data_IF_603487947621
#
_entry.id   IF_603487947621
#
_cell.length_a   1.000
_cell.length_b   1.000
_cell.length_c   1.000
_cell.angle_alpha   90.00
_cell.angle_beta   90.00
_cell.angle_gamma   90.00
#
_symmetry.space_group_name_H-M   'P 1'
#
loop_
_entity.id
_entity.type
_entity.pdbx_description
1 polymer ?
#
# COMPACT_ATOMS: atom_id res chain seq x y z
N UNK A 1 19.64 -0.46 -23.01
CA UNK A 1 20.41 0.77 -23.51
C UNK A 1 21.25 0.80 -23.87
N UNK A 2 21.57 0.41 -25.48
CA UNK A 2 23.06 0.31 -25.83
C UNK A 2 23.49 1.19 -26.25
N UNK A 3 25.03 1.25 -26.33
CA UNK A 3 25.78 2.55 -26.54
C UNK A 3 25.64 3.71 -25.95
N UNK A 4 25.09 3.63 -24.32
CA UNK A 4 24.53 4.53 -23.81
C UNK A 4 25.60 5.44 -23.27
N UNK A 5 25.56 6.95 -23.51
CA UNK A 5 26.83 7.49 -22.97
C UNK A 5 26.38 9.19 -22.76
N UNK A 6 27.34 9.81 -22.01
CA UNK A 6 27.09 11.19 -21.71
C UNK A 6 28.15 12.18 -22.03
N UNK A 7 27.78 13.35 -22.80
CA UNK A 7 29.36 13.82 -23.84
C UNK A 7 28.96 15.28 -23.31
N UNK A 8 30.33 15.52 -23.16
CA UNK A 8 31.25 16.41 -21.98
C UNK A 8 30.68 17.80 -23.43
N UNK A 9 30.72 19.20 -22.60
CA UNK A 9 30.87 20.25 -23.23
C UNK A 9 32.17 20.79 -24.39
N UNK A 10 32.78 20.07 -24.05
CA UNK A 10 34.16 19.72 -25.12
C UNK A 10 34.26 18.26 -26.14
N UNK A 11 32.83 17.62 -26.35
CA UNK A 11 32.45 16.37 -27.01
C UNK A 11 33.07 15.28 -26.52
N UNK A 12 33.48 15.02 -25.69
CA UNK A 12 34.38 13.87 -24.55
C UNK A 12 32.79 13.03 -24.40
N UNK A 13 33.12 11.77 -25.16
CA UNK A 13 31.96 11.26 -24.60
C UNK A 13 32.67 9.85 -23.31
N UNK A 14 31.56 9.74 -22.28
CA UNK A 14 31.71 8.76 -21.08
C UNK A 14 30.66 7.66 -21.43
N UNK A 15 30.86 6.71 -21.20
CA UNK A 15 29.97 5.05 -21.22
C UNK A 15 29.04 5.27 -20.32
N UNK A 16 27.92 5.46 -20.07
CA UNK A 16 27.29 5.28 -18.74
C UNK A 16 27.04 3.69 -18.58
N UNK A 17 27.89 2.77 -18.66
CA UNK A 17 27.84 1.58 -18.51
C UNK A 17 29.66 1.67 -17.23
N UNK A 18 30.58 2.67 -17.86
CA UNK A 18 31.36 3.24 -16.96
C UNK A 18 31.18 4.70 -15.72
N UNK A 19 30.26 5.04 -15.39
CA UNK A 19 29.23 5.43 -14.76
C UNK A 19 28.85 4.58 -13.59
N UNK A 20 28.96 5.00 -12.03
CA UNK A 20 28.25 4.12 -11.42
C UNK A 20 27.32 4.95 -11.04
N UNK A 21 26.13 3.97 -11.08
CA UNK A 21 24.53 4.34 -10.94
C UNK A 21 24.33 4.67 -9.27
N UNK A 22 23.86 5.56 -8.85
CA UNK A 22 23.39 5.50 -7.10
C UNK A 22 22.34 5.18 -7.03
N UNK A 23 21.41 4.60 -7.31
CA UNK A 23 20.21 4.05 -7.15
C UNK A 23 19.80 3.14 -8.66
N UNK A 24 19.46 2.09 -8.15
CA UNK A 24 19.00 1.27 -9.36
C UNK A 24 18.42 -0.05 -9.01
N UNK A 25 17.01 -0.19 -9.73
CA UNK A 25 15.95 -1.30 -9.71
C UNK A 25 15.75 -1.95 -10.80
N UNK A 26 15.84 -3.15 -10.85
CA UNK A 26 14.41 -3.68 -12.17
C UNK A 26 13.50 -5.02 -11.81
N UNK A 27 12.60 -4.87 -12.21
CA UNK A 27 11.14 -5.76 -12.07
C UNK A 27 11.87 -6.98 -12.02
N UNK A 28 12.93 -7.71 -12.55
CA UNK A 28 13.42 -8.68 -12.34
C UNK A 28 15.05 -8.74 -12.63
N UNK A 29 15.86 -9.54 -12.12
CA UNK A 29 17.35 -9.52 -11.74
C UNK A 29 17.39 -8.27 -11.76
N UNK A 30 19.31 -8.03 -11.27
CA UNK A 30 19.72 -6.80 -11.01
C UNK A 30 20.08 -6.13 -12.24
N UNK A 31 19.84 -4.60 -12.44
CA UNK A 31 20.51 -3.84 -13.65
C UNK A 31 21.95 -4.71 -13.69
N UNK A 32 22.31 -4.75 -15.43
CA UNK A 32 23.92 -5.03 -15.47
C UNK A 32 24.10 -4.46 -16.94
N UNK A 33 25.65 -4.16 -16.70
CA UNK A 33 26.44 -3.57 -17.48
C UNK A 33 27.11 -4.16 -18.41
N UNK A 34 26.91 -3.71 -20.18
CA UNK A 34 27.29 -4.40 -21.22
C UNK A 34 26.92 -6.18 -21.21
N UNK A 35 26.02 -6.57 -20.59
CA UNK A 35 25.53 -7.87 -20.63
C UNK A 35 23.84 -8.04 -20.52
N UNK A 36 23.23 -8.93 -20.80
CA UNK A 36 22.05 -9.07 -20.68
C UNK A 36 21.45 -10.09 -19.38
N UNK A 37 20.39 -10.42 -19.26
CA UNK A 37 20.34 -11.18 -17.76
C UNK A 37 20.65 -12.78 -17.47
N UNK A 38 21.27 -13.05 -18.51
CA UNK A 38 21.98 -14.28 -18.54
C UNK A 38 23.16 -14.11 -18.88
N UNK A 39 24.05 -13.03 -18.27
CA UNK A 39 25.47 -12.84 -18.80
C UNK A 39 25.79 -13.03 -19.87
N UNK A 40 24.84 -12.99 -21.06
CA UNK A 40 25.91 -12.99 -22.39
C UNK A 40 25.56 -11.64 -23.04
N UNK A 41 26.19 -11.18 -24.28
CA UNK A 41 26.06 -9.64 -25.03
C UNK A 41 24.69 -9.20 -25.38
N UNK A 42 24.43 -7.80 -25.38
CA UNK A 42 23.45 -7.45 -25.22
C UNK A 42 22.98 -7.20 -26.89
N UNK A 43 22.15 -7.74 -27.39
CA UNK A 43 21.56 -8.11 -28.73
C UNK A 43 20.29 -7.34 -29.23
N UNK A 44 19.82 -6.54 -30.20
CA UNK A 44 18.93 -5.54 -30.09
C UNK A 44 18.53 -5.92 -31.75
N UNK A 45 17.57 -6.18 -31.87
CA UNK A 45 17.23 -6.63 -33.05
C UNK A 45 18.72 -7.00 -34.19
N UNK A 46 19.18 -8.54 -33.85
CA UNK A 46 20.38 -8.61 -34.39
C UNK A 46 21.57 -8.11 -34.59
N UNK A 47 21.62 -6.85 -34.11
CA UNK A 47 23.06 -6.32 -33.51
C UNK A 47 23.60 -6.12 -31.80
N UNK A 48 24.11 -6.84 -32.28
CA UNK A 48 25.40 -7.04 -31.04
C UNK A 48 26.13 -5.32 -30.33
N UNK A 49 25.63 -5.45 -29.51
CA UNK A 49 26.37 -3.95 -28.44
C UNK A 49 27.37 -4.32 -27.44
N UNK A 50 29.00 -3.77 -27.45
CA UNK A 50 29.37 -4.04 -26.25
C UNK A 50 29.45 -2.97 -24.97
N UNK A 51 28.83 -2.01 -25.41
CA UNK A 51 28.47 -1.10 -24.30
C UNK A 51 27.07 -1.33 -24.30
N UNK A 52 26.32 -1.18 -22.98
CA UNK A 52 25.05 -0.82 -22.65
C UNK A 52 24.92 -1.21 -21.32
N UNK A 53 23.52 -0.43 -20.52
CA UNK A 53 23.13 -0.78 -19.74
C UNK A 53 21.81 -1.79 -19.54
N UNK A 54 21.68 -3.15 -19.31
CA UNK A 54 20.10 -3.79 -18.97
C UNK A 54 19.49 -3.73 -17.99
N UNK A 55 18.47 -3.58 -17.88
CA UNK A 55 17.87 -3.58 -16.66
C UNK A 55 16.06 -3.66 -17.15
N UNK A 56 15.52 -4.84 -16.71
CA UNK A 56 14.14 -5.29 -16.41
C UNK A 56 13.10 -4.50 -16.19
N UNK A 57 12.55 -4.21 -17.28
CA UNK A 57 11.12 -3.66 -17.34
C UNK A 57 10.25 -3.92 -15.57
N UNK A 58 9.61 -3.30 -15.01
CA UNK A 58 9.86 -1.87 -14.44
C UNK A 58 10.85 -1.43 -13.93
N UNK A 59 11.80 -1.18 -14.93
CA UNK A 59 13.40 -0.98 -13.95
C UNK A 59 13.92 0.85 -14.01
N UNK A 60 14.34 0.98 -12.85
CA UNK A 60 14.67 2.54 -13.05
C UNK A 60 15.80 2.73 -12.47
N UNK A 61 17.12 3.26 -12.65
CA UNK A 61 18.62 3.84 -13.02
C UNK A 61 18.47 5.22 -12.55
N UNK A 62 19.56 5.40 -11.51
CA UNK A 62 19.70 6.93 -11.43
C UNK A 62 21.30 7.32 -11.46
N UNK A 63 21.68 8.38 -12.26
CA UNK A 63 22.60 8.02 -12.28
C UNK A 63 23.53 9.56 -11.84
N UNK A 64 24.19 10.01 -11.22
CA UNK A 64 24.89 11.38 -10.59
C UNK A 64 25.77 11.77 -11.63
N UNK A 65 25.36 12.78 -12.63
CA UNK A 65 26.09 13.51 -13.41
C UNK A 65 26.60 14.64 -13.33
N UNK A 66 27.11 15.13 -12.32
CA UNK A 66 27.87 16.13 -11.52
C UNK A 66 27.69 17.78 -12.36
N UNK A 67 26.69 17.97 -13.22
CA UNK A 67 26.40 19.20 -14.19
C UNK A 67 27.78 18.77 -14.71
N UNK A 68 28.75 17.94 -15.05
CA UNK A 68 29.69 17.92 -16.38
C UNK A 68 29.51 17.56 -17.55
N UNK A 69 28.07 17.33 -18.05
CA UNK A 69 27.82 16.51 -19.32
C UNK A 69 26.81 17.68 -20.04
N UNK A 70 26.30 17.43 -21.33
CA UNK A 70 25.98 18.72 -21.84
C UNK A 70 24.98 17.80 -23.05
N UNK A 71 25.01 16.39 -23.11
CA UNK A 71 24.11 15.71 -23.80
C UNK A 71 23.85 14.22 -23.59
N UNK A 72 22.58 13.41 -23.52
CA UNK A 72 22.89 12.02 -23.35
C UNK A 72 22.47 11.56 -24.17
N UNK A 73 22.96 10.69 -25.10
CA UNK A 73 22.63 9.48 -26.08
C UNK A 73 22.66 8.28 -26.19
N UNK A 74 22.16 6.81 -26.60
CA UNK A 74 21.24 5.70 -26.66
C UNK A 74 20.50 5.10 -26.91
N UNK A 75 20.88 4.35 -27.95
CA UNK A 75 20.05 3.29 -28.83
C UNK A 75 19.35 2.54 -27.71
N UNK A 76 17.97 2.21 -27.97
CA UNK A 76 16.79 1.85 -27.15
C UNK A 76 16.21 0.37 -27.72
N UNK A 77 15.97 -0.94 -27.31
CA UNK A 77 15.46 -1.72 -27.83
C UNK A 77 15.19 -3.17 -26.74
N UNK A 78 14.33 -3.55 -26.74
CA UNK A 78 14.28 -4.56 -26.03
C UNK A 78 15.17 -6.06 -26.86
N UNK A 79 16.24 -6.62 -25.99
CA UNK A 79 17.32 -7.71 -26.06
C UNK A 79 16.21 -8.75 -26.67
N UNK A 80 16.89 -9.66 -27.73
CA UNK A 80 16.83 -10.50 -28.27
C UNK A 80 16.58 -12.10 -27.66
N UNK A 81 16.65 -11.96 -26.32
CA UNK A 81 16.33 -13.02 -25.63
C UNK A 81 14.60 -12.99 -25.16
N UNK A 82 14.12 -11.90 -25.35
CA UNK A 82 12.97 -11.70 -25.04
C UNK A 82 11.84 -12.10 -25.93
N UNK A 83 10.84 -13.11 -26.13
CA UNK A 83 10.37 -13.69 -27.07
C UNK A 83 8.82 -12.84 -27.54
N UNK A 84 9.32 -11.46 -27.03
CA UNK A 84 8.13 -10.38 -27.26
C UNK A 84 7.50 -9.52 -25.80
N UNK A 85 6.82 -8.45 -25.98
CA UNK A 85 6.51 -7.50 -25.53
C UNK A 85 7.13 -6.00 -25.77
N UNK A 86 6.26 -5.08 -25.35
CA UNK A 86 6.20 -3.60 -25.49
C UNK A 86 6.98 -3.11 -23.88
N UNK A 87 8.15 -2.19 -24.65
CA UNK A 87 8.92 -1.48 -23.16
C UNK A 87 8.32 -0.14 -23.43
N UNK A 88 8.99 0.96 -22.78
CA UNK A 88 8.56 2.28 -23.01
C UNK A 88 9.94 2.49 -22.14
N UNK A 89 10.93 3.36 -23.10
CA UNK A 89 11.88 4.03 -22.48
C UNK A 89 11.86 5.67 -22.32
N UNK A 90 12.50 6.16 -20.82
CA UNK A 90 12.18 7.33 -20.53
C UNK A 90 13.64 7.59 -20.03
N UNK A 91 13.95 8.57 -20.41
CA UNK A 91 15.27 9.34 -19.96
C UNK A 91 14.67 10.72 -19.13
N UNK A 92 14.95 10.75 -18.02
CA UNK A 92 14.22 11.73 -17.01
C UNK A 92 15.31 12.92 -16.49
N UNK A 93 15.32 13.86 -16.03
CA UNK A 93 16.08 15.00 -15.99
C UNK A 93 15.43 15.23 -14.12
N UNK A 94 14.19 14.67 -13.75
CA UNK A 94 13.56 14.67 -12.67
C UNK A 94 14.00 13.62 -11.68
N UNK A 95 14.15 13.04 -10.95
CA UNK A 95 14.31 11.97 -9.71
C UNK A 95 12.50 11.55 -9.88
N UNK A 96 12.15 10.62 -10.37
CA UNK A 96 10.78 10.36 -10.00
C UNK A 96 10.42 10.05 -8.52
N UNK A 97 8.81 10.08 -7.94
CA UNK A 97 8.31 10.28 -6.88
C UNK A 97 8.79 9.30 -6.37
N UNK A 98 8.59 7.69 -6.27
CA UNK A 98 8.82 6.94 -5.77
C UNK A 98 10.65 6.09 -5.46
N UNK A 99 11.31 6.89 -6.19
CA UNK A 99 12.74 6.86 -5.93
C UNK A 99 13.25 7.96 -5.15
N UNK A 100 12.73 9.47 -5.10
CA UNK A 100 12.76 10.35 -4.15
C UNK A 100 12.40 9.78 -2.95
N UNK A 101 10.94 9.11 -2.57
CA UNK A 101 10.71 8.53 -1.61
C UNK A 101 11.90 7.56 -1.04
N UNK A 102 12.64 6.67 -1.33
CA UNK A 102 13.48 6.25 -1.13
C UNK A 102 14.95 6.72 -0.79
N UNK A 103 15.46 7.98 -1.76
CA UNK A 103 16.48 8.60 -1.56
C UNK A 103 16.58 9.60 -0.30
N UNK A 104 15.24 9.99 -0.07
CA UNK A 104 14.59 10.65 1.17
C UNK A 104 15.55 9.94 2.71
N UNK A 105 16.11 8.79 2.30
CA UNK A 105 16.89 8.12 3.34
C UNK A 105 18.29 8.60 3.85
N UNK A 106 19.27 9.04 2.03
CA UNK A 106 20.17 10.04 2.27
C UNK A 106 20.00 11.65 1.83
N UNK A 107 19.59 12.34 2.37
CA UNK A 107 19.13 13.99 2.06
C UNK A 107 20.37 14.53 1.49
N UNK A 108 21.62 14.13 1.71
CA UNK A 108 22.68 14.90 0.99
C UNK A 108 23.02 14.15 -0.44
N UNK A 109 22.85 13.01 -0.50
CA UNK A 109 23.11 12.45 -1.88
C UNK A 109 21.86 13.14 -3.11
N UNK A 110 20.34 13.62 -2.32
CA UNK A 110 19.81 13.99 -3.11
C UNK A 110 19.75 15.36 -3.78
N UNK A 111 20.39 16.10 -2.74
CA UNK A 111 20.78 17.49 -3.36
C UNK A 111 21.56 17.79 -4.21
N UNK A 112 22.74 16.69 -4.37
CA UNK A 112 24.00 16.98 -5.52
C UNK A 112 22.75 16.33 -6.68
N UNK A 113 22.18 15.24 -6.67
CA UNK A 113 21.13 14.50 -7.43
C UNK A 113 20.42 15.84 -7.88
N UNK A 114 19.74 16.56 -7.89
CA UNK A 114 18.57 17.50 -8.26
C UNK A 114 19.39 18.25 -8.97
N UNK A 115 20.84 19.53 -8.27
CA UNK A 115 21.45 20.13 -9.24
C UNK A 115 21.69 19.27 -10.26
N UNK A 116 22.08 17.81 -10.10
CA UNK A 116 23.07 17.46 -11.29
C UNK A 116 21.79 17.21 -12.41
N UNK A 117 20.70 16.87 -12.08
CA UNK A 117 19.40 16.51 -13.36
C UNK A 117 19.17 17.90 -13.73
N UNK A 118 19.32 18.99 -13.41
CA UNK A 118 18.96 20.50 -13.66
C UNK A 118 19.71 20.54 -14.85
N UNK A 119 20.89 20.15 -14.84
CA UNK A 119 21.86 20.46 -16.28
C UNK A 119 21.88 19.78 -17.06
N UNK A 120 21.15 18.88 -17.55
CA UNK A 120 20.55 18.03 -18.61
C UNK A 120 19.76 18.41 -19.43
N UNK A 121 19.73 19.52 -20.15
CA UNK A 121 18.82 20.06 -20.95
C UNK A 121 18.57 19.88 -22.35
N UNK A 122 19.47 18.85 -23.08
CA UNK A 122 19.41 18.25 -24.33
C UNK A 122 18.75 16.64 -24.10
N UNK A 123 18.21 16.36 -24.68
CA UNK A 123 18.02 14.84 -24.89
C UNK A 123 17.87 14.34 -26.46
N UNK A 124 17.86 13.49 -27.12
CA UNK A 124 17.81 13.17 -28.39
C UNK A 124 16.71 12.70 -28.52
N UNK A 125 15.66 12.38 -28.14
CA UNK A 125 14.79 11.53 -28.10
C UNK A 125 13.77 12.88 -28.21
N UNK A 126 13.02 12.87 -29.48
CA UNK A 126 11.93 14.16 -29.79
C UNK A 126 11.28 14.13 -29.13
N UNK A 127 11.10 15.18 -27.61
CA UNK A 127 10.28 15.23 -26.13
C UNK A 127 9.04 14.99 -26.74
N UNK A 128 7.67 13.96 -26.40
CA UNK A 128 6.89 14.41 -26.72
C UNK A 128 6.15 14.28 -25.22
N UNK A 129 4.51 14.40 -25.26
CA UNK A 129 3.98 13.88 -24.45
C UNK A 129 3.03 13.18 -23.95
N UNK A 130 3.62 11.74 -24.87
CA UNK A 130 2.64 10.32 -24.84
C UNK A 130 2.54 9.90 -23.40
N UNK A 131 3.64 9.95 -22.61
CA UNK A 131 3.58 9.27 -21.19
C UNK A 131 2.78 10.37 -20.26
N UNK A 132 2.27 11.00 -20.66
CA UNK A 132 1.37 12.30 -19.64
C UNK A 132 -0.41 12.13 -20.41
N UNK A 133 0.13 11.99 -21.86
CA UNK A 133 -1.33 11.61 -22.25
C UNK A 133 -1.63 10.11 -21.73
N UNK A 134 -0.49 9.05 -21.98
CA UNK A 134 -1.26 7.91 -21.55
C UNK A 134 -1.68 7.57 -19.96
N UNK A 135 -0.76 8.25 -19.46
CA UNK A 135 -1.58 8.85 -17.92
C UNK A 135 -2.46 8.90 -17.46
N UNK A 136 -2.98 10.40 -18.51
CA UNK A 136 -4.21 10.69 -18.08
C UNK A 136 -6.12 10.11 -18.45
N UNK A 137 -5.36 8.96 -19.90
CA UNK A 137 -6.10 8.29 -20.87
C UNK A 137 -6.20 7.36 -19.68
N UNK A 138 -5.47 6.48 -18.92
CA UNK A 138 -5.12 5.12 -17.76
C UNK A 138 -6.36 6.30 -16.20
N UNK A 139 -6.07 7.17 -16.05
CA UNK A 139 -6.86 7.55 -15.07
C UNK A 139 -7.93 8.01 -15.66
N UNK A 140 -8.77 8.31 -16.82
CA UNK A 140 -10.14 8.92 -17.06
C UNK A 140 -10.69 7.69 -17.35
N UNK A 141 -9.66 6.03 -17.74
CA UNK A 141 -10.71 4.93 -18.12
C UNK A 141 -11.45 4.66 -16.65
N UNK A 142 -10.83 4.84 -15.40
CA UNK A 142 -11.42 4.51 -13.84
C UNK A 142 -12.80 5.75 -13.70
N UNK A 143 -12.68 6.50 -13.99
CA UNK A 143 -13.67 7.17 -13.93
C UNK A 143 -15.45 6.49 -14.93
N UNK A 144 -16.44 6.21 -14.15
CA UNK A 144 -17.84 6.02 -14.65
C UNK A 144 -18.10 6.19 -16.05
N UNK A 145 -18.33 7.90 -15.82
CA UNK A 145 -18.10 8.35 -17.02
C UNK A 145 -17.01 9.48 -17.48
N UNK A 146 -16.42 9.11 -18.21
CA UNK A 146 -14.66 9.77 -18.60
C UNK A 146 -15.27 10.60 -20.19
N UNK A 147 -16.23 10.73 -20.87
CA UNK A 147 -16.29 11.37 -22.14
C UNK A 147 -15.70 12.66 -21.98
N UNK A 148 -16.32 13.92 -20.77
CA UNK A 148 -15.69 14.79 -20.84
C UNK A 148 -14.38 15.19 -20.74
N UNK A 149 -13.70 14.53 -19.93
CA UNK A 149 -12.40 14.41 -20.03
C UNK A 149 -11.56 13.74 -20.72
N UNK A 150 -11.72 13.02 -21.99
CA UNK A 150 -11.43 12.46 -23.01
C UNK A 150 -11.78 13.52 -23.86
N UNK A 151 -12.62 14.58 -23.57
CA UNK A 151 -12.26 15.72 -25.06
C UNK A 151 -11.74 16.45 -24.77
N UNK A 152 -11.55 16.96 -23.03
CA UNK A 152 -10.19 17.61 -22.80
C UNK A 152 -8.53 17.20 -22.90
N UNK A 153 -8.56 15.78 -23.07
CA UNK A 153 -7.22 15.18 -23.25
C UNK A 153 -6.96 15.53 -25.09
N UNK A 154 -8.23 14.81 -25.71
CA UNK A 154 -7.97 15.45 -27.22
C UNK A 154 -7.46 16.68 -27.29
N UNK A 155 -8.11 17.82 -26.82
CA UNK A 155 -7.98 19.33 -26.65
C UNK A 155 -6.40 19.40 -26.32
N UNK A 156 -5.77 18.91 -25.11
CA UNK A 156 -4.52 19.23 -24.93
C UNK A 156 -3.21 18.85 -25.90
N UNK A 157 -4.45 17.73 -26.46
CA UNK A 157 -3.01 16.99 -27.70
C UNK A 157 -2.60 18.01 -28.91
N UNK A 158 -3.76 18.65 -28.96
CA UNK A 158 -3.36 20.07 -30.30
C UNK A 158 -2.56 21.02 -29.74
N UNK A 159 -1.76 21.25 -28.51
CA UNK A 159 -1.19 22.19 -27.88
C UNK A 159 -0.09 21.79 -28.28
N UNK A 160 0.39 23.31 -28.99
CA UNK A 160 2.07 23.45 -30.10
C UNK A 160 3.43 23.43 -28.79
N UNK A 161 3.33 24.13 -27.93
CA UNK A 161 4.38 23.94 -26.93
C UNK A 161 4.07 22.62 -25.75
N UNK A 162 5.45 21.89 -26.36
CA UNK A 162 5.47 20.62 -25.41
C UNK A 162 5.25 20.92 -24.24
N UNK A 163 6.29 21.62 -23.54
CA UNK A 163 6.03 22.15 -21.78
C UNK A 163 4.48 22.14 -21.18
N UNK A 164 3.68 23.30 -21.95
CA UNK A 164 2.33 23.70 -21.78
C UNK A 164 1.79 22.20 -21.78
N UNK A 165 1.64 21.62 -22.82
CA UNK A 165 0.84 20.32 -22.91
C UNK A 165 1.07 19.04 -21.75
N UNK A 166 2.66 18.77 -21.43
CA UNK A 166 2.84 18.14 -20.23
C UNK A 166 2.40 18.27 -19.07
N UNK A 167 2.45 19.92 -18.94
CA UNK A 167 1.83 20.10 -17.09
C UNK A 167 0.40 20.46 -17.94
N UNK A 168 -0.67 20.27 -18.94
CA UNK A 168 -1.78 20.24 -19.08
C UNK A 168 -2.43 18.38 -18.74
N UNK A 169 -1.36 17.78 -19.41
CA UNK A 169 -1.89 16.36 -19.02
C UNK A 169 -1.40 16.11 -17.53
N UNK A 170 -0.58 16.52 -16.81
CA UNK A 170 -0.44 16.02 -15.22
C UNK A 170 -1.28 17.06 -14.56
N UNK A 171 -1.99 17.81 -14.43
CA UNK A 171 -3.16 18.81 -14.24
C UNK A 171 -4.47 18.22 -14.27
N UNK A 172 -4.45 17.75 -15.61
CA UNK A 172 -6.01 16.49 -16.04
C UNK A 172 -5.84 15.54 -15.21
N UNK A 173 -4.50 14.75 -14.62
CA UNK A 173 -4.44 13.71 -14.22
C UNK A 173 -4.92 13.93 -12.92
N UNK A 174 -4.20 14.79 -11.99
CA UNK A 174 -4.73 15.02 -10.76
C UNK A 174 -5.95 15.47 -10.86
N UNK A 175 -6.60 16.21 -11.26
CA UNK A 175 -8.26 16.71 -11.46
C UNK A 175 -8.94 15.30 -11.82
N UNK A 176 -8.16 14.47 -12.60
CA UNK A 176 -9.07 13.05 -12.53
C UNK A 176 -8.74 12.00 -11.16
N UNK A 177 -8.07 12.26 -10.89
CA UNK A 177 -7.86 11.14 -9.40
C UNK A 177 -8.62 11.81 -8.53
N UNK A 178 -8.34 12.70 -8.13
CA UNK A 178 -9.58 13.80 -7.24
C UNK A 178 -11.05 13.28 -7.53
N UNK A 179 -11.49 13.50 -8.92
CA UNK A 179 -12.51 12.99 -9.03
C UNK A 179 -13.46 11.44 -8.59
N UNK A 180 -12.04 10.23 -9.07
CA UNK A 180 -11.62 9.24 -8.98
C UNK A 180 -12.27 8.95 -7.42
N UNK A 181 -11.83 9.70 -6.62
CA UNK A 181 -11.92 9.37 -5.04
C UNK A 181 -13.02 9.75 -4.82
N UNK A 182 -13.26 10.86 -5.03
CA UNK A 182 -14.82 11.52 -4.95
C UNK A 182 -15.76 10.82 -5.66
N UNK A 183 -15.82 10.32 -6.69
CA UNK A 183 -16.46 8.68 -7.13
C UNK A 183 -16.81 7.63 -6.05
N UNK A 184 -15.80 7.09 -5.36
CA UNK A 184 -15.19 6.46 -4.83
C UNK A 184 -16.12 6.33 -3.53
N UNK A 185 -15.86 7.57 -2.52
CA UNK A 185 -16.65 8.35 -1.63
C UNK A 185 -18.23 8.52 -1.69
N UNK A 186 -18.82 8.37 -2.97
CA UNK A 186 -19.77 8.75 -3.20
C UNK A 186 -20.72 7.49 -3.31
N UNK A 187 -20.10 6.13 -3.71
CA UNK A 187 -20.50 5.06 -4.03
C UNK A 187 -20.68 4.24 -2.46
N UNK A 188 -20.00 4.81 -1.71
CA UNK A 188 -20.70 4.57 -0.16
C UNK A 188 -21.32 5.78 0.50
N UNK A 189 -21.78 6.88 0.10
CA UNK A 189 -22.91 7.54 0.59
C UNK A 189 -24.28 7.11 0.36
N UNK A 190 -24.97 6.72 1.79
CA UNK A 190 -25.84 6.34 2.15
C UNK A 190 -26.72 6.88 3.01
N UNK A 191 -27.47 7.72 2.54
CA UNK A 191 -28.17 8.82 2.77
C UNK A 191 -28.89 8.43 4.03
N UNK A 192 -30.34 6.92 3.41
CA UNK A 192 -30.75 6.64 4.77
C UNK A 192 -30.13 6.16 5.66
N UNK A 193 -28.98 5.37 5.73
CA UNK A 193 -27.88 4.69 6.90
C UNK A 193 -27.45 5.72 7.90
N UNK A 194 -27.20 7.41 7.12
CA UNK A 194 -26.79 8.19 7.86
C UNK A 194 -28.33 9.21 8.78
N UNK A 195 -29.15 8.83 7.73
CA UNK A 195 -31.08 9.78 8.66
C UNK A 195 -31.09 8.65 10.26
N UNK A 196 -31.11 7.37 9.76
CA UNK A 196 -31.20 5.97 11.17
C UNK A 196 -29.74 6.74 11.82
N UNK A 197 -28.85 6.77 11.40
CA UNK A 197 -28.07 6.98 12.76
C UNK A 197 -28.10 7.91 13.55
N UNK A 198 -28.41 9.34 12.99
CA UNK A 198 -28.97 10.74 13.55
C UNK A 198 -30.30 10.60 14.21
N UNK A 199 -30.92 9.74 14.23
CA UNK A 199 -32.11 9.52 14.43
C UNK A 199 -32.04 9.12 16.13
N UNK A 200 -30.68 8.03 16.39
CA UNK A 200 -30.44 6.77 17.06
C UNK A 200 -29.64 8.03 18.17
N UNK A 201 -28.52 8.57 17.63
CA UNK A 201 -27.54 9.44 18.42
C UNK A 201 -28.55 10.52 18.86
N UNK A 202 -29.45 11.18 18.70
CA UNK A 202 -30.26 12.18 18.53
C UNK A 202 -30.83 11.40 20.22
N UNK A 203 -31.23 9.99 20.64
CA UNK A 203 -31.43 10.08 21.97
C UNK A 203 -30.34 9.78 22.91
N UNK A 204 -28.84 9.85 22.29
CA UNK A 204 -27.78 9.68 23.48
C UNK A 204 -27.61 11.27 24.09
N UNK A 205 -27.53 11.18 25.52
CA UNK A 205 -27.03 12.00 25.79
C UNK A 205 -25.46 12.92 25.49
N UNK A 206 -25.18 14.22 25.20
CA UNK A 206 -24.19 14.99 24.68
C UNK A 206 -24.01 14.83 23.02
N UNK A 207 -25.26 14.20 21.99
CA UNK A 207 -25.25 14.42 21.26
C UNK A 207 -26.38 15.70 20.87
N UNK A 208 -25.33 16.91 19.95
CA UNK A 208 -25.90 17.90 19.70
C UNK A 208 -26.92 17.81 18.98
N UNK A 209 -28.19 17.95 18.44
CA UNK A 209 -29.12 17.16 17.24
C UNK A 209 -29.28 18.71 16.69
N UNK A 210 -29.58 19.62 17.59
CA UNK A 210 -29.72 21.25 16.84
C UNK A 210 -29.34 21.41 16.21
N UNK A 211 -27.59 21.30 15.83
CA UNK A 211 -26.32 21.56 15.38
C UNK A 211 -25.95 20.83 13.90
N UNK A 212 -26.50 19.58 13.99
CA UNK A 212 -26.46 18.76 12.82
C UNK A 212 -27.80 18.15 12.18
N UNK A 213 -28.94 18.62 12.57
CA UNK A 213 -29.86 18.52 11.98
C UNK A 213 -30.43 19.25 10.63
N UNK A 214 -29.48 20.54 10.42
CA UNK A 214 -29.12 21.83 8.87
C UNK A 214 -28.20 20.88 8.07
N UNK A 215 -27.77 20.33 8.86
CA UNK A 215 -26.53 18.94 7.93
C UNK A 215 -27.04 18.02 7.12
N UNK A 216 -28.05 17.57 8.13
CA UNK A 216 -28.76 16.23 7.50
C UNK A 216 -29.34 16.26 6.28
N UNK A 217 -30.32 18.03 6.44
CA UNK A 217 -31.19 18.38 5.92
C UNK A 217 -30.54 18.70 4.55
N UNK A 218 -29.23 19.24 4.55
CA UNK A 218 -28.82 19.37 3.21
C UNK A 218 -27.97 18.17 2.97
N UNK A 219 -27.84 17.75 3.41
CA UNK A 219 -27.26 16.18 2.81
C UNK A 219 -28.63 15.59 1.98
N UNK A 220 -29.56 15.75 2.53
CA UNK A 220 -30.86 14.81 1.92
C UNK A 220 -30.88 15.72 0.24
N UNK A 221 -31.32 17.34 0.74
CA UNK A 221 -31.06 18.00 -0.67
C UNK A 221 -30.16 17.57 -1.69
N UNK A 222 -28.96 17.30 -0.88
CA UNK A 222 -27.72 17.53 -1.95
C UNK A 222 -28.03 16.24 -2.72
N UNK A 223 -28.11 14.91 -1.96
CA UNK A 223 -28.88 13.55 -2.74
C UNK A 223 -29.93 13.82 -3.97
N UNK A 224 -30.71 14.42 -3.83
CA UNK A 224 -32.01 14.69 -4.30
C UNK A 224 -31.58 15.34 -5.54
N UNK A 225 -30.54 16.45 -5.42
CA UNK A 225 -29.86 16.70 -6.81
C UNK A 225 -29.36 15.61 -7.45
N UNK A 226 -28.70 14.75 -7.30
CA UNK A 226 -27.72 14.30 -7.70
C UNK A 226 -26.26 14.56 -7.83
N UNK A 227 -25.15 14.09 -8.21
CA UNK A 227 -23.74 14.64 -8.37
C UNK A 227 -23.30 14.10 -9.76
N UNK A 228 -24.03 13.95 -11.15
CA UNK A 228 -23.77 13.56 -12.11
C UNK A 228 -23.13 14.72 -13.37
N UNK A 229 -23.28 15.94 -12.67
CA UNK A 229 -22.04 16.82 -13.03
C UNK A 229 -20.87 16.72 -12.89
N UNK A 230 -19.94 15.90 -11.63
CA UNK A 230 -19.05 15.50 -11.92
C UNK A 230 -17.98 15.49 -12.57
N UNK A 231 -18.83 14.41 -13.38
CA UNK A 231 -18.05 13.47 -14.49
C UNK A 231 -17.94 14.64 -15.91
N UNK A 232 -18.82 16.04 -15.90
CA UNK A 232 -19.20 16.82 -17.01
C UNK A 232 -18.22 17.93 -16.62
N UNK A 233 -17.01 18.13 -15.86
CA UNK A 233 -16.56 19.12 -14.79
C UNK A 233 -17.29 20.51 -14.52
N UNK A 234 -18.26 20.42 -13.85
CA UNK A 234 -19.44 21.19 -13.35
C UNK A 234 -19.03 21.36 -11.70
N UNK A 235 -17.77 22.23 -11.88
CA UNK A 235 -17.81 22.90 -10.54
C UNK A 235 -18.50 23.10 -9.43
N UNK A 236 -19.91 23.45 -9.24
CA UNK A 236 -21.16 23.40 -8.36
C UNK A 236 -20.87 22.14 -8.26
N UNK A 237 -21.10 21.29 -9.29
CA UNK A 237 -21.68 19.58 -8.74
C UNK A 237 -20.35 18.92 -7.58
N UNK A 238 -19.43 19.26 -8.16
CA UNK A 238 -18.38 18.65 -7.81
C UNK A 238 -18.24 19.56 -5.95
N UNK A 239 -18.36 20.70 -6.08
CA UNK A 239 -18.25 21.14 -4.44
C UNK A 239 -19.81 20.85 -3.75
N UNK A 240 -20.38 20.39 -4.72
CA UNK A 240 -21.56 19.55 -3.82
C UNK A 240 -21.76 18.45 -3.60
N UNK A 241 -21.17 17.17 -4.25
CA UNK A 241 -20.56 16.17 -3.93
C UNK A 241 -19.69 16.60 -2.32
N UNK A 242 -18.77 17.07 -2.76
CA UNK A 242 -17.42 17.47 -2.01
C UNK A 242 -18.53 17.63 0.15
N UNK A 243 -19.31 18.82 -0.33
CA UNK A 243 -20.48 19.21 0.78
C UNK A 243 -21.23 17.77 1.56
N UNK A 244 -21.91 16.83 0.68
CA UNK A 244 -22.63 16.13 0.89
C UNK A 244 -21.60 15.14 1.66
N UNK A 245 -20.22 14.88 1.24
CA UNK A 245 -19.52 13.63 2.30
C UNK A 245 -18.85 14.27 3.41
N UNK A 246 -19.17 15.61 3.25
CA UNK A 246 -18.52 16.56 4.63
C UNK A 246 -19.84 16.63 5.83
N UNK A 247 -20.96 16.93 5.01
CA UNK A 247 -22.14 16.58 6.10
C UNK A 247 -22.30 15.46 6.67
N UNK A 248 -21.92 13.88 6.08
CA UNK A 248 -22.07 12.73 6.42
C UNK A 248 -21.19 13.00 7.65
N UNK A 249 -20.32 13.18 7.39
CA UNK A 249 -19.10 12.78 8.06
C UNK A 249 -19.17 13.51 9.46
N UNK A 250 -19.67 14.73 9.47
CA UNK A 250 -19.50 15.55 10.35
C UNK A 250 -21.00 15.36 11.63
N UNK A 251 -22.03 14.61 10.99
CA UNK A 251 -22.95 13.97 11.77
C UNK A 251 -22.86 12.39 12.56
N UNK A 252 -21.92 11.69 11.79
CA UNK A 252 -21.27 10.43 12.29
C UNK A 252 -20.50 10.62 13.21
N UNK A 253 -19.28 11.54 13.34
CA UNK A 253 -18.47 11.38 13.63
C UNK A 253 -18.62 12.28 15.04
N UNK A 254 -19.41 13.05 15.28
CA UNK A 254 -20.26 13.28 16.42
C UNK A 254 -20.90 12.92 17.09
N UNK A 255 -20.89 11.73 17.26
CA UNK A 255 -21.18 10.37 17.66
C UNK A 255 -20.77 10.51 19.25
N UNK A 256 -21.20 10.72 20.28
CA UNK A 256 -20.45 10.65 21.66
C UNK A 256 -20.10 9.52 22.53
N UNK A 257 -20.03 8.30 21.68
CA UNK A 257 -19.52 7.41 22.19
C UNK A 257 -18.29 7.05 21.04
N UNK A 258 -17.74 7.97 20.11
CA UNK A 258 -16.84 7.94 19.52
C UNK A 258 -15.74 8.92 20.20
N UNK A 259 -15.30 8.91 21.14
CA UNK A 259 -14.77 9.79 22.41
C UNK A 259 -13.36 9.69 21.81
N UNK A 260 -12.86 8.67 21.16
CA UNK A 260 -11.49 8.77 20.98
C UNK A 260 -11.30 9.82 19.61
N UNK A 261 -9.66 10.59 20.45
CA UNK A 261 -8.61 11.16 19.85
C UNK A 261 -8.32 10.86 18.58
N UNK A 262 -7.27 9.61 18.53
CA UNK A 262 -6.79 8.84 18.04
C UNK A 262 -7.25 7.44 17.66
N UNK A 263 -6.95 6.79 16.83
CA UNK A 263 -6.71 5.45 16.48
C UNK A 263 -5.24 4.98 15.82
N UNK A 264 -5.15 3.57 15.52
CA UNK A 264 -4.17 2.71 15.81
C UNK A 264 -4.33 1.74 14.51
N UNK A 265 -4.23 1.57 12.96
CA UNK A 265 -4.24 0.79 12.48
C UNK A 265 -3.21 0.40 11.84
N UNK A 266 -3.26 -1.13 11.13
CA UNK A 266 -2.26 -1.53 10.18
C UNK A 266 -3.00 -0.78 8.74
N UNK A 267 -1.57 -0.58 8.03
CA UNK A 267 -2.03 0.26 6.47
C UNK A 267 -1.19 -0.77 5.23
N UNK A 268 -1.84 -0.58 4.22
CA UNK A 268 -1.10 -1.74 3.40
C UNK A 268 -1.34 -0.62 2.13
N UNK A 269 0.04 -1.08 1.11
CA UNK A 269 -0.37 -0.44 0.00
C UNK A 269 -1.06 -1.24 -1.09
N UNK A 270 -1.95 -0.11 -1.56
CA UNK A 270 -3.06 -0.67 -3.02
C UNK A 270 -2.38 -1.81 -4.26
N UNK A 271 -2.66 -2.58 -4.30
CA UNK A 271 -2.06 -3.06 -5.76
C UNK A 271 -0.56 -3.53 -5.71
N UNK A 272 -0.06 -3.70 -4.31
CA UNK A 272 1.10 -4.54 -4.06
C UNK A 272 0.68 -5.93 -4.15
N UNK A 273 1.32 -6.93 -5.05
CA UNK A 273 1.26 -8.25 -5.04
C UNK A 273 0.82 -9.06 -3.67
N UNK A 274 1.26 -8.77 -2.23
CA UNK A 274 0.94 -8.74 -0.92
C UNK A 274 -0.86 -8.75 -0.74
N UNK A 275 -0.89 -7.41 -1.96
CA UNK A 275 -3.00 -6.98 -1.32
C UNK A 275 -3.51 -7.97 -2.15
N UNK A 276 -2.76 -8.27 -2.63
CA UNK A 276 -3.85 -9.05 -4.22
C UNK A 276 -4.18 -10.27 -3.41
N UNK A 277 -2.45 -11.02 -2.87
CA UNK A 277 -2.82 -12.23 -2.13
C UNK A 277 -4.03 -11.77 -0.60
N UNK A 278 -3.57 -10.91 -0.02
CA UNK A 278 -4.19 -10.70 1.32
C UNK A 278 -6.31 -10.05 0.81
N UNK A 279 -6.14 -9.74 -0.21
CA UNK A 279 -7.38 -9.84 -0.34
C UNK A 279 -8.31 -10.65 -0.76
N UNK A 280 -10.10 -10.84 -0.63
CA UNK A 280 -10.29 -9.59 -0.02
C UNK A 280 -10.05 -9.61 2.00
N UNK A 281 -9.46 -10.19 2.46
CA UNK A 281 -9.34 -10.67 3.63
C UNK A 281 -8.26 -9.88 4.51
N UNK A 282 -7.65 -8.65 4.35
CA UNK A 282 -6.60 -7.71 5.34
C UNK A 282 -6.28 -8.56 6.26
N UNK A 283 -5.59 -8.91 6.88
CA UNK A 283 -5.04 -10.19 7.93
C UNK A 283 -6.13 -11.31 8.26
N UNK A 284 -6.64 -11.71 7.32
CA UNK A 284 -7.74 -13.05 8.25
C UNK A 284 -7.48 -13.84 6.58
N UNK A 285 -7.87 -14.76 6.76
CA UNK A 285 -7.65 -16.37 6.05
C UNK A 285 -9.03 -15.79 4.95
N UNK A 286 -8.43 -16.67 4.07
CA UNK A 286 -8.92 -16.28 2.58
C UNK A 286 -10.43 -17.56 2.81
N UNK A 287 -10.05 -18.55 3.88
CA UNK A 287 -11.03 -19.30 3.70
C UNK A 287 -11.02 -19.94 5.47
N UNK A 288 -11.66 -21.11 5.12
CA UNK A 288 -11.93 -21.54 7.06
C UNK A 288 -10.84 -22.83 6.95
N UNK A 289 -10.12 -23.50 6.43
CA UNK A 289 -9.05 -24.69 6.07
C UNK A 289 -7.39 -23.79 6.34
N UNK A 290 -7.48 -22.72 5.76
CA UNK A 290 -6.71 -21.88 5.91
C UNK A 290 -5.79 -20.94 7.48
N UNK A 291 -5.50 -20.61 7.55
CA UNK A 291 -5.18 -20.06 9.02
C UNK A 291 -3.83 -19.06 8.68
N UNK A 292 -3.07 -18.28 9.52
CA UNK A 292 -2.05 -16.96 9.49
C UNK A 292 -0.80 -17.76 8.39
N UNK A 293 -0.81 -19.53 9.25
CA UNK A 293 0.56 -19.93 8.88
C UNK A 293 0.56 -20.08 6.97
N UNK A 294 -0.65 -20.42 6.61
CA UNK A 294 -1.23 -20.22 5.00
C UNK A 294 -0.82 -18.98 4.15
N UNK A 295 -0.85 -17.84 4.68
CA UNK A 295 -0.91 -16.78 4.61
C UNK A 295 0.78 -16.05 4.01
N UNK A 296 0.63 -15.35 3.18
CA UNK A 296 2.37 -15.33 2.19
C UNK A 296 3.05 -14.35 3.75
N UNK A 297 4.27 -14.39 3.29
CA UNK A 297 5.24 -14.41 4.30
C UNK A 297 6.38 -13.06 4.53
N UNK A 298 5.85 -12.77 2.99
CA UNK A 298 6.98 -11.23 2.19
C UNK A 298 6.26 -10.77 1.12
N UNK A 299 6.91 -9.88 0.78
CA UNK A 299 6.80 -8.65 -0.15
C UNK A 299 5.64 -7.46 0.17
N UNK A 300 5.55 -7.48 1.36
CA UNK A 300 4.06 -6.38 1.76
C UNK A 300 4.93 -5.23 1.47
N UNK A 301 4.10 -4.06 1.77
CA UNK A 301 4.43 -2.87 2.09
C UNK A 301 3.60 -2.00 3.28
N UNK A 302 3.33 -2.45 4.11
CA UNK A 302 2.39 -2.69 5.05
C UNK A 302 3.26 -1.74 6.31
N UNK A 303 2.41 -1.24 7.32
CA UNK A 303 3.13 -0.63 8.44
C UNK A 303 2.31 -0.37 9.56
N UNK A 304 2.63 0.05 10.70
CA UNK A 304 1.38 0.67 11.97
C UNK A 304 1.27 1.86 11.63
N UNK A 305 0.23 2.49 11.92
CA UNK A 305 0.24 4.37 11.90
C UNK A 305 -0.29 4.37 13.02
N UNK A 306 -0.35 5.52 13.27
CA UNK A 306 -1.53 6.32 13.98
C UNK A 306 -1.97 7.78 13.80
N UNK A 307 -3.58 7.19 13.46
CA UNK A 307 -4.64 8.82 12.92
C UNK A 307 -5.03 9.03 13.85
N UNK A 308 -5.02 10.78 14.05
CA UNK A 308 -4.99 12.18 15.00
C UNK A 308 -5.61 12.99 13.67
N UNK A 309 -6.95 13.82 15.07
CA UNK A 309 -7.56 14.67 14.51
C UNK A 309 -8.60 14.45 13.86
N UNK A 310 -9.24 13.12 14.15
CA UNK A 310 -10.07 12.62 13.55
C UNK A 310 -11.58 13.08 13.58
N UNK A 311 -11.78 14.69 13.82
CA UNK A 311 -12.93 15.41 13.68
C UNK A 311 -12.48 16.39 12.19
N UNK A 312 -11.18 16.42 12.26
CA UNK A 312 -10.72 17.41 11.37
C UNK A 312 -10.05 16.99 9.95
N UNK A 313 -9.14 17.38 9.62
CA UNK A 313 -7.96 17.08 8.55
C UNK A 313 -7.04 15.90 9.33
N UNK A 314 -7.02 14.84 8.92
CA UNK A 314 -6.87 13.26 9.84
C UNK A 314 -4.99 13.91 9.55
N UNK A 315 -4.53 13.82 10.60
CA UNK A 315 -2.88 13.82 10.68
C UNK A 315 -2.39 11.86 10.61
N UNK A 316 -1.39 11.30 10.19
CA UNK A 316 -1.02 10.25 10.05
C UNK A 316 0.46 10.23 10.07
N UNK A 317 1.00 9.17 11.59
CA UNK A 317 2.04 9.01 12.09
C UNK A 317 2.04 7.97 11.80
N UNK A 318 3.12 7.36 11.48
CA UNK A 318 4.40 5.98 11.36
C UNK A 318 4.35 5.63 12.66
N UNK A 319 3.89 4.86 13.36
CA UNK A 319 4.23 3.85 14.43
C UNK A 319 5.36 2.73 13.94
N UNK A 320 5.26 2.02 13.19
CA UNK A 320 6.13 1.08 13.08
C UNK A 320 6.42 1.05 11.72
N UNK A 321 7.14 0.35 10.97
CA UNK A 321 7.24 -0.85 9.72
C UNK A 321 7.93 -1.75 9.69
N UNK A 322 7.64 -2.97 8.97
CA UNK A 322 8.42 -3.91 9.34
C UNK A 322 10.03 -4.12 8.20
N UNK A 323 11.01 -4.31 8.48
CA UNK A 323 11.92 -3.87 7.86
C UNK A 323 12.40 -5.18 6.43
N UNK A 324 11.59 -6.49 6.98
CA UNK A 324 11.64 -7.73 6.05
C UNK A 324 10.49 -8.04 4.91
N UNK A 325 9.60 -6.75 4.90
CA UNK A 325 8.65 -6.54 3.97
C UNK A 325 7.44 -8.20 4.64
N UNK A 326 7.57 -8.42 5.93
CA UNK A 326 6.41 -8.59 6.64
C UNK A 326 5.02 -7.61 6.37
N UNK A 327 3.80 -8.93 6.59
CA UNK A 327 2.42 -8.26 6.45
C UNK A 327 2.67 -8.16 7.79
N UNK A 328 1.54 -7.31 8.28
CA UNK A 328 1.00 -6.67 10.09
C UNK A 328 -0.14 -7.31 9.79
N UNK A 329 -0.68 -8.40 10.79
CA UNK A 329 -1.91 -8.65 10.90
C UNK A 329 -2.13 -8.58 12.78
N UNK A 330 -3.21 -9.01 12.78
CA UNK A 330 -3.89 -8.86 14.43
C UNK A 330 -3.78 -8.17 15.19
N UNK A 331 -4.01 -6.36 14.98
CA UNK A 331 -3.25 -5.34 15.77
C UNK A 331 -4.06 -5.68 16.96
N UNK A 332 -3.95 -5.63 18.37
CA UNK A 332 -4.61 -5.35 19.64
C UNK A 332 -3.90 -4.44 19.88
N UNK A 333 -4.51 -3.23 20.62
CA UNK A 333 -4.18 -2.47 21.70
C UNK A 333 -3.93 -2.99 23.26
N UNK A 334 -3.10 -2.76 23.98
CA UNK A 334 -3.03 -2.82 25.11
C UNK A 334 -4.15 -2.21 25.75
N UNK A 335 -4.08 -2.70 27.18
CA UNK A 335 -5.36 -2.19 28.15
C UNK A 335 -4.54 -0.43 28.59
N UNK A 336 -3.64 -0.03 28.28
CA UNK A 336 -3.02 1.24 29.02
C UNK A 336 -3.33 2.34 27.69
N UNK A 337 -3.53 1.69 26.60
CA UNK A 337 -3.33 2.50 25.66
C UNK A 337 -1.87 3.32 25.04
N UNK A 338 -1.27 1.89 25.49
CA UNK A 338 0.27 3.22 25.12
C UNK A 338 1.14 2.15 24.28
N UNK A 339 1.01 1.07 23.92
CA UNK A 339 1.40 0.00 22.63
C UNK A 339 0.94 -1.18 22.25
N UNK A 340 0.77 -1.56 21.30
CA UNK A 340 0.31 -2.30 20.05
C UNK A 340 0.82 -3.88 20.18
N UNK A 341 0.41 -5.10 20.45
CA UNK A 341 0.51 -6.65 19.89
C UNK A 341 0.33 -6.31 18.53
N UNK A 342 1.14 -6.96 17.76
CA UNK A 342 0.71 -7.55 16.70
C UNK A 342 1.52 -8.86 15.90
N UNK A 343 1.07 -9.89 15.08
CA UNK A 343 1.40 -10.94 13.99
C UNK A 343 2.65 -10.37 13.01
N UNK A 344 3.84 -10.25 12.82
CA UNK A 344 4.71 -10.27 11.39
C UNK A 344 5.44 -11.74 11.24
N UNK A 345 6.28 -11.85 10.08
CA UNK A 345 7.07 -12.82 10.48
C UNK A 345 8.65 -12.49 11.20
N UNK A 346 9.16 -13.59 11.54
CA UNK A 346 10.35 -13.02 11.83
C UNK A 346 11.27 -12.75 10.62
N UNK A 347 12.78 -13.38 10.50
CA UNK A 347 13.76 -12.78 9.39
C UNK A 347 13.68 -14.53 8.61
N UNK A 348 13.79 -15.50 10.04
CA UNK A 348 13.65 -16.87 9.35
C UNK A 348 12.08 -17.39 8.01
N UNK A 349 11.05 -16.32 8.49
CA UNK A 349 10.02 -16.54 8.06
C UNK A 349 8.82 -16.60 8.59
N UNK A 350 8.92 -17.54 9.65
CA UNK A 350 7.98 -17.69 10.95
C UNK A 350 7.64 -16.61 11.36
N UNK A 351 5.95 -17.23 11.77
CA UNK A 351 4.80 -16.05 12.04
C UNK A 351 5.36 -15.74 13.87
N UNK A 352 5.67 -14.57 14.06
CA UNK A 352 5.64 -14.49 15.89
C UNK A 352 4.85 -13.27 15.68
N UNK A 353 4.64 -13.29 17.41
CA UNK A 353 3.80 -11.88 18.14
C UNK A 353 5.03 -11.32 18.68
N UNK A 354 4.72 -9.80 17.97
CA UNK A 354 5.57 -8.95 18.43
C UNK A 354 4.56 -7.63 19.01
N UNK A 355 5.67 -7.00 19.73
CA UNK A 355 5.01 -5.47 20.69
C UNK A 355 5.93 -4.31 20.21
N UNK A 356 4.82 -3.10 19.99
CA UNK A 356 5.93 -1.78 19.92
C UNK A 356 4.99 -0.81 20.76
N UNK A 357 5.75 0.36 21.34
CA UNK A 357 5.18 1.19 22.06
C UNK A 357 4.47 2.31 20.47
N UNK A 358 3.53 3.64 21.13
CA UNK A 358 3.11 3.85 20.43
C UNK A 358 3.88 5.11 19.92
N UNK A 359 4.68 5.38 20.88
CA UNK A 359 5.66 6.69 20.19
C UNK A 359 7.24 5.79 19.34
N UNK A 360 6.79 4.44 18.76
CA UNK A 360 7.44 3.70 18.15
C UNK A 360 9.05 3.11 18.17
N UNK A 361 8.93 2.98 20.12
CA UNK A 361 9.77 2.62 20.62
C UNK A 361 9.66 1.41 21.28
N UNK A 362 10.97 0.73 21.89
CA UNK A 362 10.06 -0.64 22.51
C UNK A 362 9.67 -2.02 22.03
N UNK A 363 10.40 -2.10 20.49
CA UNK A 363 9.94 -3.23 18.89
C UNK A 363 10.60 -4.32 20.36
N UNK A 364 9.63 -5.74 20.04
CA UNK A 364 10.15 -6.69 20.80
C UNK A 364 9.12 -7.89 20.56
N UNK A 365 9.83 -8.64 20.41
CA UNK A 365 9.11 -10.03 20.29
C UNK A 365 8.57 -10.37 21.18
N UNK A 366 6.94 -10.45 21.36
CA UNK A 366 6.33 -10.79 22.83
C UNK A 366 6.58 -12.28 23.43
N UNK A 367 5.97 -13.25 22.24
CA UNK A 367 6.68 -14.41 22.54
C UNK A 367 7.88 -14.80 22.32
N UNK A 368 8.27 -15.36 22.91
CA UNK A 368 10.15 -15.77 23.05
C UNK A 368 9.95 -17.34 23.22
N UNK A 369 10.64 -18.03 21.60
CA UNK A 369 10.65 -19.43 21.49
C UNK A 369 11.65 -20.01 20.92
N UNK A 370 12.46 -21.02 20.90
CA UNK A 370 13.51 -21.48 20.43
C UNK A 370 13.30 -22.45 19.43
N UNK A 371 12.02 -23.41 19.60
CA UNK A 371 11.10 -23.82 18.93
C UNK A 371 11.46 -23.87 17.16
N UNK A 372 12.53 -24.62 16.35
CA UNK A 372 12.14 -24.08 15.16
C UNK A 372 10.93 -23.95 14.02
N UNK A 373 9.92 -25.08 14.65
CA UNK A 373 8.76 -25.34 13.81
C UNK A 373 7.32 -25.10 14.45
N UNK A 374 7.81 -23.90 15.39
CA UNK A 374 6.27 -23.43 16.17
C UNK A 374 6.73 -21.69 15.38
N UNK A 375 5.18 -21.89 15.31
CA UNK A 375 4.79 -20.44 14.77
C UNK A 375 3.53 -19.68 16.26
N UNK A 376 3.58 -18.66 15.87
CA UNK A 376 2.73 -17.79 16.92
C UNK A 376 1.97 -16.54 16.38
N UNK A 377 0.54 -16.44 16.40
CA UNK A 377 -0.35 -15.65 15.56
C UNK A 377 -1.04 -15.35 16.40
N UNK A 378 -2.01 -13.79 16.16
CA UNK A 378 -3.34 -13.82 16.70
C UNK A 378 -3.57 -13.88 18.22
N UNK A 379 -2.45 -12.96 18.55
CA UNK A 379 -2.15 -12.52 19.77
C UNK A 379 -3.44 -11.65 20.69
N UNK A 380 -3.97 -12.14 21.93
CA UNK A 380 -4.44 -11.54 22.66
C UNK A 380 -4.10 -11.03 24.35
N UNK A 381 -3.58 -9.80 25.01
CA UNK A 381 -3.70 -9.46 26.29
C UNK A 381 -4.32 -9.95 27.09
N UNK A 382 -4.04 -10.85 28.34
CA UNK A 382 -4.71 -10.64 29.66
C UNK A 382 -4.29 -9.66 30.16
N UNK A 383 -5.14 -9.80 31.37
CA UNK A 383 -5.19 -8.29 32.44
C UNK A 383 -3.75 -8.48 33.43
N UNK A 384 -3.67 -9.72 33.88
CA UNK A 384 -2.63 -10.08 33.99
C UNK A 384 -0.81 -10.30 33.57
N UNK A 385 -0.65 -9.39 32.24
CA UNK A 385 0.16 -9.58 31.49
C UNK A 385 0.58 -10.85 31.14
N UNK A 386 -0.18 -11.96 30.97
CA UNK A 386 0.01 -12.89 30.13
C UNK A 386 -0.60 -12.66 28.73
N UNK A 387 -0.51 -13.87 28.04
CA UNK A 387 -0.60 -13.74 26.64
C UNK A 387 -1.57 -14.55 26.31
N UNK A 388 -2.74 -14.78 25.28
CA UNK A 388 -3.32 -15.99 24.72
C UNK A 388 -2.73 -15.49 23.21
N UNK A 389 -2.60 -17.08 22.41
CA UNK A 389 -2.06 -16.74 21.53
C UNK A 389 -2.78 -17.85 20.80
N UNK A 390 -2.46 -18.21 19.12
CA UNK A 390 -2.71 -19.06 18.60
C UNK A 390 -1.33 -19.73 17.89
N UNK A 391 -1.15 -20.99 17.95
CA UNK A 391 -0.12 -21.47 17.45
C UNK A 391 -0.04 -22.85 16.67
N UNK A 392 0.55 -23.42 16.19
CA UNK A 392 0.97 -24.85 15.50
C UNK A 392 1.42 -25.77 16.48
N UNK A 393 1.43 -25.41 17.79
CA UNK A 393 1.65 -26.90 18.88
C UNK A 393 1.33 -27.79 18.84
N UNK A 394 -0.01 -28.06 18.50
CA UNK A 394 -0.29 -29.46 17.64
C UNK A 394 0.49 -30.09 16.82
N UNK A 395 1.14 -29.78 16.35
CA UNK A 395 1.81 -30.42 14.87
C UNK A 395 1.18 -31.27 13.99
N UNK A 396 -0.22 -31.10 13.85
CA UNK A 396 -1.01 -31.41 13.41
C UNK A 396 -0.84 -30.66 12.18
N UNK A 397 -1.69 -31.38 10.70
CA UNK A 397 -1.94 -30.55 9.95
C UNK A 397 -3.70 -31.04 9.13
N UNK A 398 -3.59 -29.55 8.69
CA UNK A 398 -5.04 -29.53 8.13
C UNK A 398 -5.20 -30.79 7.09
N UNK A 399 -6.55 -31.77 7.24
CA UNK A 399 -6.77 -32.43 6.58
C UNK A 399 -6.70 -32.32 4.61
N UNK A 400 -7.92 -31.40 4.72
CA UNK A 400 -8.33 -31.19 3.85
C UNK A 400 -7.58 -30.26 2.61
N UNK A 401 -6.21 -29.77 3.00
CA UNK A 401 -5.14 -29.43 2.24
C UNK A 401 -4.31 -30.44 2.21
N UNK A 402 -4.26 -31.85 2.48
CA UNK A 402 -3.39 -32.72 2.82
C UNK A 402 -2.18 -32.21 3.94
N UNK A 403 -2.25 -31.73 4.71
CA UNK A 403 -1.53 -31.39 5.78
C UNK A 403 -0.67 -30.46 5.49
N UNK A 404 -1.02 -29.62 4.46
CA UNK A 404 -0.07 -28.10 3.66
C UNK A 404 -0.10 -27.36 4.93
N UNK A 405 -1.37 -26.96 5.85
CA UNK A 405 -1.41 -25.91 6.45
C UNK A 405 -1.70 -26.79 7.99
N UNK A 406 -1.19 -25.84 8.84
CA UNK A 406 -0.84 -26.49 10.18
C UNK A 406 -1.71 -25.81 11.00
N UNK A 407 -2.60 -27.02 11.69
CA UNK A 407 -3.98 -26.51 12.99
C UNK A 407 -3.55 -25.84 13.85
N UNK A 408 -4.17 -24.41 13.94
CA UNK A 408 -3.89 -23.38 15.40
C UNK A 408 -5.02 -23.71 16.12
N UNK A 409 -3.87 -23.72 17.61
CA UNK A 409 -4.89 -24.42 18.57
C UNK A 409 -4.29 -22.85 19.20
N UNK A 410 -5.41 -22.99 20.40
CA UNK A 410 -4.71 -21.42 21.30
C UNK A 410 -3.65 -22.00 22.74
N UNK A 411 -2.88 -21.26 23.02
CA UNK A 411 -1.61 -21.19 23.62
C UNK A 411 -2.17 -19.85 24.43
N UNK A 412 -1.72 -20.55 26.23
CA UNK A 412 -1.05 -19.30 27.35
C UNK A 412 0.28 -19.29 27.13
N UNK A 413 0.80 -18.10 27.10
CA UNK A 413 2.48 -17.64 27.51
C UNK A 413 2.57 -16.91 28.48
N UNK A 414 3.00 -17.04 29.80
CA UNK A 414 3.65 -16.08 30.30
C UNK A 414 4.94 -15.41 29.97
N UNK A 415 5.07 -14.39 29.58
CA UNK A 415 6.52 -13.57 29.35
C UNK A 415 7.34 -13.82 30.40
N UNK A 416 6.90 -13.54 31.70
CA UNK A 416 7.82 -13.28 33.15
C UNK A 416 8.53 -14.80 33.01
N UNK A 417 8.25 -15.79 32.84
CA UNK A 417 9.34 -17.47 32.95
C UNK A 417 9.63 -17.60 31.45
N UNK A 418 8.51 -17.59 30.30
CA UNK A 418 8.68 -18.01 29.20
C UNK A 418 7.26 -19.39 29.56
N UNK A 419 7.05 -19.53 30.24
CA UNK A 419 6.02 -20.63 30.06
C UNK A 419 4.71 -20.71 28.87
N UNK A 420 4.46 -21.87 28.54
CA UNK A 420 3.67 -22.35 27.68
C UNK A 420 3.00 -23.62 27.88
N UNK A 421 1.26 -23.08 27.97
CA UNK A 421 0.35 -24.40 27.87
C UNK A 421 -0.62 -24.13 27.02
N UNK A 422 -1.09 -25.41 26.12
CA UNK A 422 -2.23 -25.74 25.43
C UNK A 422 -2.81 -25.41 26.36
N UNK A 423 -4.07 -24.72 25.52
CA UNK A 423 -5.85 -24.34 26.38
C UNK A 423 -6.58 -25.17 25.19
N UNK A 424 -6.32 -25.30 23.65
CA UNK A 424 -7.73 -26.10 22.71
C UNK A 424 -6.52 -27.55 22.75
N UNK A 425 -7.56 -28.60 22.17
CA UNK A 425 -6.68 -29.46 22.11
C UNK A 425 -7.46 -29.78 20.35
N UNK A 426 -8.25 -29.05 19.72
CA UNK A 426 -9.17 -29.62 18.53
C UNK A 426 -8.32 -29.82 17.58
N UNK A 427 -9.33 -30.65 16.57
CA UNK A 427 -8.70 -31.20 15.47
C UNK A 427 -8.82 -30.06 14.17
N UNK A 428 -9.87 -29.16 14.63
CA UNK A 428 -9.75 -28.21 13.59
C UNK A 428 -8.55 -26.64 14.27
N UNK A 429 -9.14 -25.92 13.14
CA UNK A 429 -8.08 -24.33 13.89
C UNK A 429 -9.36 -23.58 14.64
N UNK A 430 -8.45 -22.88 15.75
CA UNK A 430 -9.17 -21.95 16.62
C UNK A 430 -8.73 -20.31 16.09
N UNK A 431 -9.33 -19.23 16.18
CA UNK A 431 -8.54 -18.12 15.71
C UNK A 431 -9.92 -16.98 16.67
N UNK A 432 -8.90 -15.90 16.30
CA UNK A 432 -9.09 -14.39 16.40
C UNK A 432 -9.73 -14.41 18.03
N UNK A 433 -8.91 -15.33 19.45
CA UNK A 433 -9.10 -15.10 20.69
C UNK A 433 -9.47 -13.17 21.24
N UNK A 434 -10.65 -13.48 22.23
CA UNK A 434 -10.88 -11.99 22.53
C UNK A 434 -11.33 -12.11 23.99
N UNK A 435 -10.44 -11.17 25.00
CA UNK A 435 -11.48 -11.46 26.35
C UNK A 435 -12.47 -10.59 26.38
N UNK A 436 -13.24 -11.60 27.32
CA UNK A 436 -14.52 -10.79 27.41
C UNK A 436 -14.46 -10.16 28.52
N UNK A 437 -15.55 -8.70 29.22
CA UNK A 437 -15.77 -8.43 30.34
C UNK A 437 -15.79 -9.58 31.62
N UNK A 438 -16.20 -10.61 31.24
CA UNK A 438 -16.56 -11.64 32.20
C UNK A 438 -15.17 -12.50 32.56
N UNK A 439 -14.23 -12.64 31.90
CA UNK A 439 -12.60 -13.14 31.97
C UNK A 439 -12.71 -14.02 31.42
N UNK A 440 -13.96 -14.48 30.21
CA UNK A 440 -14.12 -15.86 29.36
C UNK A 440 -13.38 -15.13 28.34
N UNK A 441 -12.73 -15.94 27.34
CA UNK A 441 -12.38 -15.88 25.85
C UNK A 441 -13.19 -16.61 25.04
N UNK A 442 -13.55 -15.51 24.45
CA UNK A 442 -14.35 -15.80 23.09
C UNK A 442 -13.69 -16.00 21.45
N UNK A 443 -13.45 -17.23 20.66
CA UNK A 443 -12.85 -17.48 19.83
C UNK A 443 -13.77 -17.99 18.78
N UNK A 444 -13.40 -18.02 17.49
CA UNK A 444 -13.64 -18.85 16.41
C UNK A 444 -13.29 -20.07 16.30
N UNK A 445 -13.74 -20.84 16.15
CA UNK A 445 -13.59 -22.47 16.01
C UNK A 445 -14.21 -22.56 14.96
N UNK A 446 -13.33 -23.98 14.19
CA UNK A 446 -13.31 -24.46 12.94
C UNK A 446 -13.56 -25.64 13.35
N UNK A 447 -14.58 -26.48 12.97
CA UNK A 447 -15.15 -27.83 13.34
C UNK A 447 -15.40 -28.74 11.46
N UNK A 448 -14.76 -29.37 11.02
CA UNK A 448 -14.92 -29.94 10.17
C UNK A 448 -15.82 -31.04 9.84
N UNK A 449 -16.13 -31.81 10.68
CA UNK A 449 -16.37 -33.12 10.88
C UNK A 449 -18.30 -32.56 10.92
N UNK A 450 -18.86 -31.96 11.04
CA UNK A 450 -20.07 -31.43 11.20
C UNK A 450 -20.47 -30.18 10.45
N UNK A 451 -19.69 -29.29 9.90
CA UNK A 451 -19.80 -28.02 8.97
C UNK A 451 -18.91 -28.06 8.02
N UNK A 452 -19.43 -27.66 6.81
CA UNK A 452 -18.94 -26.92 5.38
C UNK A 452 -17.95 -26.36 5.59
N UNK A 453 -17.03 -26.51 4.47
CA UNK A 453 -15.72 -25.88 4.79
C UNK A 453 -15.65 -24.08 4.81
N UNK A 454 -16.79 -23.52 4.89
CA UNK A 454 -16.91 -22.06 5.37
C UNK A 454 -17.98 -21.68 6.28
N UNK A 455 -17.74 -22.92 7.06
CA UNK A 455 -19.02 -21.93 8.45
C UNK A 455 -17.82 -22.86 9.61
N UNK A 456 -17.43 -21.60 10.43
CA UNK A 456 -16.97 -21.68 11.48
C UNK A 456 -18.14 -21.31 13.00
N UNK A 457 -17.88 -21.82 13.97
CA UNK A 457 -18.60 -21.42 15.36
C UNK A 457 -18.09 -20.69 16.01
N UNK A 458 -18.45 -19.88 17.19
CA UNK A 458 -18.00 -18.97 18.09
C UNK A 458 -18.38 -19.27 19.37
#
# INVERSE_FOLDING_TARGET
WANARLIKADGTAVWLDEVPYEYGVAGWAKPKMNTNAYDHEIVIAGKEYKHGVFCHANGTLVYPVGGQYVRFEAEVGIDDTSSGGSVFFQALNTVPTFVAEELNKYPEEIGMLGAVLDGLDTWLITPDASVEKQAADNAIARLKDGAYYSNVAKQIANEKDLNTQIRKYLELVEKVQELYTLQSDLEWLNVEAVKLAFADMKKQKGYDAAKYEPMLNELVRLEKKGFKGIYNGDEQAIADAKKALECKRAILLANPLLDADKIVAARFKVGSKAHQIMTPSLGTQANNWSNQESAGREGFDAEIVELSNLRGDIQMRQVYKPKNGSSIADLKLHWDGDRVMFTQTQDDKRWNIYEVNLDGTGFKPLVENDEPDLEFYDGTYLPDGRVIAISNIGYQGVPCVNGSDAVGNMVLYDPKDKSMRRLTFDQDANWNPVIMNNGRVMYTRWEYTDLTHYYSRI
#
